data_IF_555358389587
#
_entry.id   IF_555358389587
#
_cell.length_a   1.000
_cell.length_b   1.000
_cell.length_c   1.000
_cell.angle_alpha   90.00
_cell.angle_beta   90.00
_cell.angle_gamma   90.00
#
_symmetry.space_group_name_H-M   'P 1'
#
loop_
_entity.id
_entity.type
_entity.pdbx_description
1 polymer ?
#
# COMPACT_ATOMS: atom_id res chain seq x y z
N UNK A 1 -63.12 -15.32 -3.21
CA UNK A 1 -63.64 -16.53 -3.90
C UNK A 1 -63.60 -16.63 -5.46
N UNK A 2 -63.31 -17.58 -6.79
CA UNK A 2 -62.14 -18.94 -6.40
C UNK A 2 -61.68 -19.02 -7.48
N UNK A 3 -60.27 -18.74 -7.82
CA UNK A 3 -59.28 -19.42 -8.69
C UNK A 3 -57.77 -19.24 -8.02
N UNK A 4 -57.59 -19.11 -7.40
CA UNK A 4 -56.04 -19.48 -7.65
C UNK A 4 -55.54 -20.76 -5.78
N UNK A 5 -56.76 -21.84 -5.85
CA UNK A 5 -56.81 -23.09 -5.03
C UNK A 5 -56.53 -24.66 -5.84
N UNK A 6 -56.29 -23.96 -6.91
CA UNK A 6 -56.34 -25.62 -8.14
C UNK A 6 -54.96 -26.05 -8.57
N UNK A 7 -53.90 -25.77 -7.97
CA UNK A 7 -52.64 -26.43 -8.07
C UNK A 7 -51.46 -27.08 -7.49
N UNK A 8 -52.44 -27.09 -5.56
CA UNK A 8 -51.45 -27.90 -4.65
C UNK A 8 -52.24 -29.43 -4.39
N UNK A 9 -53.00 -30.14 -5.46
CA UNK A 9 -52.79 -31.41 -4.97
C UNK A 9 -52.70 -32.15 -5.96
N UNK A 10 -51.61 -32.72 -6.69
CA UNK A 10 -51.45 -34.09 -7.07
C UNK A 10 -49.84 -34.16 -6.69
N UNK A 11 -49.94 -34.84 -5.61
CA UNK A 11 -49.93 -36.56 -5.61
C UNK A 11 -48.68 -36.80 -6.18
N UNK A 12 -47.78 -37.47 -6.02
CA UNK A 12 -47.12 -38.22 -5.04
C UNK A 12 -47.21 -39.57 -6.12
N UNK A 13 -46.50 -40.33 -6.51
CA UNK A 13 -46.40 -41.85 -6.58
C UNK A 13 -45.63 -42.37 -8.27
N UNK A 14 -44.19 -42.17 -8.08
CA UNK A 14 -43.20 -42.99 -8.53
C UNK A 14 -42.26 -43.02 -7.85
N UNK A 15 -41.77 -44.11 -7.04
CA UNK A 15 -40.61 -44.48 -6.66
C UNK A 15 -40.31 -45.47 -7.46
N UNK A 16 -38.96 -45.69 -8.41
CA UNK A 16 -37.94 -46.35 -8.91
C UNK A 16 -36.35 -45.87 -8.89
N UNK A 17 -35.57 -46.34 -7.83
CA UNK A 17 -34.33 -46.63 -8.56
C UNK A 17 -33.21 -45.69 -9.27
N UNK A 18 -32.52 -45.14 -8.92
CA UNK A 18 -31.29 -45.38 -9.18
C UNK A 18 -30.08 -44.54 -8.36
N UNK A 19 -29.33 -45.61 -7.77
CA UNK A 19 -28.06 -45.04 -6.81
C UNK A 19 -27.24 -44.86 -7.72
N UNK A 20 -26.00 -44.00 -6.73
CA UNK A 20 -24.68 -43.79 -6.68
C UNK A 20 -23.74 -42.20 -6.23
N UNK A 21 -23.32 -41.93 -6.22
CA UNK A 21 -22.45 -42.68 -4.56
C UNK A 21 -22.27 -41.06 -4.10
N UNK A 22 -22.10 -40.97 -3.28
CA UNK A 22 -21.21 -40.21 -1.81
C UNK A 22 -19.93 -40.42 -1.91
N UNK A 23 -18.74 -39.34 -2.40
CA UNK A 23 -17.62 -38.86 -2.48
C UNK A 23 -17.62 -37.91 -1.59
N UNK A 24 -17.16 -38.24 -0.17
CA UNK A 24 -16.72 -37.40 0.77
C UNK A 24 -15.17 -36.97 0.16
N UNK A 25 -14.78 -35.57 -0.22
CA UNK A 25 -13.93 -34.57 -0.39
C UNK A 25 -12.92 -34.72 1.13
N UNK A 26 -12.24 -35.40 1.08
CA UNK A 26 -11.57 -35.10 2.39
C UNK A 26 -10.36 -33.94 2.04
N UNK A 27 -10.68 -32.92 2.81
CA UNK A 27 -9.45 -31.73 2.96
C UNK A 27 -9.08 -31.84 4.46
N UNK A 28 -7.68 -32.31 3.97
CA UNK A 28 -6.58 -32.54 5.21
C UNK A 28 -6.81 -31.11 6.31
N UNK A 29 -6.90 -31.05 7.13
CA UNK A 29 -6.23 -29.76 8.01
C UNK A 29 -4.89 -29.94 8.31
N UNK A 30 -4.49 -28.86 7.59
CA UNK A 30 -2.75 -29.17 7.95
C UNK A 30 -2.62 -28.26 9.26
N UNK A 31 -1.97 -28.45 10.31
CA UNK A 31 -1.67 -27.65 11.33
C UNK A 31 -0.64 -26.48 11.50
N UNK A 32 -1.53 -25.49 12.14
CA UNK A 32 -0.56 -24.39 11.84
C UNK A 32 0.60 -24.88 12.89
N UNK A 33 2.09 -25.13 12.96
CA UNK A 33 3.31 -25.01 13.97
C UNK A 33 3.69 -23.76 14.01
N UNK A 34 3.77 -23.43 14.90
CA UNK A 34 4.20 -21.68 15.50
C UNK A 34 6.19 -22.30 14.92
N UNK A 35 6.85 -21.27 14.48
CA UNK A 35 8.51 -21.41 14.79
C UNK A 35 9.09 -19.82 14.88
N UNK A 36 9.52 -19.82 16.53
CA UNK A 36 10.15 -18.73 16.06
C UNK A 36 10.82 -17.91 15.26
N UNK A 37 11.37 -16.93 15.63
CA UNK A 37 12.20 -16.16 14.49
C UNK A 37 13.63 -15.90 15.24
N UNK A 38 14.61 -16.55 14.36
CA UNK A 38 15.60 -16.55 14.47
C UNK A 38 16.22 -16.36 12.80
N UNK A 39 17.21 -15.54 12.72
CA UNK A 39 17.69 -15.59 11.45
C UNK A 39 17.38 -15.08 9.95
N UNK A 40 17.21 -13.83 9.92
CA UNK A 40 16.87 -13.28 8.63
C UNK A 40 18.36 -13.33 7.43
N UNK A 41 17.98 -14.30 6.95
CA UNK A 41 19.10 -14.95 5.60
C UNK A 41 18.28 -14.85 4.37
N UNK A 42 17.97 -14.31 3.82
CA UNK A 42 16.75 -14.40 2.19
C UNK A 42 17.56 -15.36 1.01
N UNK A 43 18.22 -16.36 1.36
CA UNK A 43 18.43 -17.27 -0.03
C UNK A 43 16.97 -18.07 0.21
N UNK A 44 15.99 -17.81 -0.76
CA UNK A 44 15.03 -19.71 -0.79
C UNK A 44 15.58 -20.35 -1.30
N UNK A 45 16.09 -21.81 -0.40
CA UNK A 45 16.14 -22.89 -1.31
C UNK A 45 15.05 -23.33 -2.08
N UNK A 46 15.40 -23.49 -3.26
CA UNK A 46 14.40 -24.40 -4.05
C UNK A 46 15.41 -25.14 -4.55
N UNK A 47 15.31 -26.54 -4.27
CA UNK A 47 15.87 -28.44 -3.72
C UNK A 47 16.92 -27.80 -3.36
N UNK A 48 17.46 -27.28 -2.13
CA UNK A 48 18.58 -27.56 -1.64
C UNK A 48 19.84 -26.99 -2.26
N UNK A 49 19.49 -26.13 -3.34
CA UNK A 49 20.36 -25.57 -3.81
C UNK A 49 21.14 -24.38 -3.48
N UNK A 50 22.26 -23.65 -3.05
CA UNK A 50 22.30 -22.33 -2.84
C UNK A 50 22.35 -21.93 -4.22
N UNK A 51 21.07 -20.85 -4.11
CA UNK A 51 21.48 -19.93 -5.35
C UNK A 51 22.60 -19.01 -5.81
N UNK A 52 23.08 -19.19 -6.98
CA UNK A 52 24.50 -18.32 -7.28
C UNK A 52 23.91 -17.05 -7.09
N UNK A 53 25.40 -16.25 -6.83
CA UNK A 53 25.34 -14.93 -6.19
C UNK A 53 25.07 -14.21 -7.48
N UNK A 54 25.31 -14.99 -8.68
CA UNK A 54 24.64 -14.02 -9.62
C UNK A 54 23.30 -14.23 -10.57
N UNK A 55 22.18 -15.18 -9.72
CA UNK A 55 20.75 -15.47 -10.00
C UNK A 55 20.03 -14.68 -8.83
N UNK A 56 19.53 -13.95 -10.00
CA UNK A 56 18.86 -12.41 -9.38
C UNK A 56 18.93 -11.13 -9.52
N UNK A 57 20.24 -11.18 -10.26
CA UNK A 57 21.73 -9.92 -9.66
C UNK A 57 21.77 -8.82 -10.45
N UNK A 58 21.18 -9.09 -11.45
CA UNK A 58 21.32 -7.58 -12.66
C UNK A 58 20.85 -5.90 -12.08
N UNK A 59 19.88 -6.03 -10.52
CA UNK A 59 19.18 -5.21 -10.50
C UNK A 59 19.90 -5.11 -8.93
N UNK A 60 20.17 -6.35 -8.21
CA UNK A 60 21.09 -6.33 -6.85
C UNK A 60 21.80 -5.54 -5.52
N UNK A 61 21.48 -4.26 -5.39
CA UNK A 61 22.08 -3.40 -5.37
C UNK A 61 23.75 -4.00 -4.42
N UNK A 62 23.96 -5.24 -3.61
CA UNK A 62 24.78 -5.19 -3.15
C UNK A 62 26.08 -5.40 -3.92
N UNK A 63 25.53 -5.75 -5.28
CA UNK A 63 26.57 -5.64 -6.60
C UNK A 63 27.03 -4.77 -7.38
N UNK A 64 26.15 -3.28 -6.85
CA UNK A 64 26.56 -1.95 -7.46
C UNK A 64 27.57 -0.98 -6.55
N UNK A 65 26.58 -0.95 -5.28
CA UNK A 65 27.47 -0.59 -4.42
C UNK A 65 27.89 -0.80 -2.90
N UNK A 66 28.23 -0.39 -1.81
CA UNK A 66 28.50 -0.87 -0.60
C UNK A 66 27.17 -1.03 0.30
N UNK A 67 27.35 -2.48 1.20
CA UNK A 67 25.93 -2.45 1.61
C UNK A 67 25.36 -1.07 2.75
N UNK A 68 26.88 -0.04 3.43
CA UNK A 68 26.77 0.89 3.99
C UNK A 68 25.73 2.39 3.09
N UNK A 69 26.31 2.06 2.20
CA UNK A 69 25.46 3.06 1.01
C UNK A 69 24.20 2.64 0.41
N UNK A 70 23.67 1.81 0.61
CA UNK A 70 22.93 0.82 -0.14
C UNK A 70 21.55 1.86 -0.36
N UNK A 71 20.88 2.55 0.84
CA UNK A 71 20.19 3.35 1.15
C UNK A 71 20.00 4.20 -0.31
N UNK A 72 21.13 4.98 -0.62
CA UNK A 72 21.25 5.72 -1.50
C UNK A 72 20.12 5.83 -2.86
N UNK A 73 19.98 4.25 -3.43
CA UNK A 73 19.63 3.85 -4.45
C UNK A 73 18.13 4.17 -4.26
N UNK A 74 17.70 4.11 -3.08
CA UNK A 74 16.28 4.14 -2.27
C UNK A 74 16.20 5.64 -2.47
N UNK A 75 17.04 6.60 -2.02
CA UNK A 75 16.86 7.59 -1.90
C UNK A 75 16.84 8.40 -2.96
N UNK A 76 17.69 7.70 -4.39
CA UNK A 76 17.44 8.62 -5.37
C UNK A 76 16.00 7.99 -6.03
N UNK A 77 15.86 6.87 -5.82
CA UNK A 77 13.82 6.48 -6.33
C UNK A 77 13.47 7.20 -5.87
N UNK A 78 13.03 7.42 -4.54
CA UNK A 78 12.36 9.08 -3.87
C UNK A 78 12.33 10.28 -4.52
N UNK A 79 13.17 10.30 -4.65
CA UNK A 79 13.71 11.96 -5.36
C UNK A 79 13.13 11.76 -6.80
N UNK A 80 13.03 10.46 -7.83
CA UNK A 80 13.00 10.61 -9.06
C UNK A 80 11.04 10.21 -8.86
N UNK A 81 10.33 9.75 -7.72
CA UNK A 81 9.22 9.93 -7.93
C UNK A 81 8.28 10.72 -7.77
N UNK A 82 9.09 12.31 -6.51
CA UNK A 82 9.03 12.78 -6.29
C UNK A 82 9.21 14.38 -7.25
N UNK A 83 10.10 14.23 -8.24
CA UNK A 83 9.95 14.85 -9.68
C UNK A 83 8.68 14.68 -10.48
N UNK A 84 8.46 13.28 -10.39
CA UNK A 84 7.40 12.89 -11.09
C UNK A 84 6.13 13.78 -10.49
N UNK A 85 5.50 13.91 -9.28
CA UNK A 85 4.63 14.26 -8.56
C UNK A 85 4.61 15.41 -8.97
N UNK A 86 5.56 16.45 -9.15
CA UNK A 86 5.59 17.86 -8.99
C UNK A 86 5.30 17.76 -10.81
N UNK A 87 5.56 17.00 -11.44
CA UNK A 87 5.05 17.22 -13.15
C UNK A 87 3.13 16.84 -12.98
N UNK A 88 3.06 15.80 -12.01
CA UNK A 88 1.57 15.80 -12.02
C UNK A 88 0.67 16.65 -11.29
N UNK A 89 1.56 17.45 -10.23
CA UNK A 89 0.85 18.38 -9.42
C UNK A 89 0.49 19.44 -10.15
N UNK A 90 1.42 20.09 -11.44
CA UNK A 90 1.17 20.88 -12.80
C UNK A 90 -0.01 20.38 -13.60
N UNK A 91 -0.42 19.53 -14.20
CA UNK A 91 -1.14 18.39 -14.89
C UNK A 91 -2.38 18.58 -13.75
N UNK A 92 -2.25 18.34 -12.74
CA UNK A 92 -3.46 18.39 -11.73
C UNK A 92 -4.10 19.50 -11.76
N UNK A 93 -3.93 21.03 -11.82
CA UNK A 93 -3.95 22.02 -12.18
C UNK A 93 -5.03 22.68 -12.91
N UNK A 94 -4.94 21.69 -14.05
CA UNK A 94 -6.04 21.66 -15.50
C UNK A 94 -7.13 20.55 -16.01
N UNK A 95 -6.36 19.20 -15.48
CA UNK A 95 -7.09 18.02 -15.50
C UNK A 95 -7.33 17.55 -14.18
N UNK A 96 -8.12 16.47 -13.93
CA UNK A 96 -8.63 15.17 -12.99
C UNK A 96 -7.71 14.54 -13.10
N UNK A 97 -7.44 13.58 -11.83
CA UNK A 97 -6.35 12.72 -11.54
C UNK A 97 -7.41 11.37 -12.36
N UNK A 98 -6.57 10.86 -13.39
CA UNK A 98 -6.80 9.30 -14.00
C UNK A 98 -6.21 8.59 -12.55
N UNK A 99 -6.50 7.11 -12.92
CA UNK A 99 -6.47 6.05 -11.90
C UNK A 99 -4.99 5.85 -11.72
N UNK A 100 -3.97 5.94 -13.13
CA UNK A 100 -2.50 5.80 -13.03
C UNK A 100 -2.06 7.34 -12.57
N UNK A 101 -2.36 8.01 -12.47
CA UNK A 101 -1.89 9.42 -11.87
C UNK A 101 -2.12 9.04 -10.13
N UNK A 102 -3.30 8.48 -10.00
CA UNK A 102 -3.10 8.23 -8.45
C UNK A 102 -2.29 6.94 -8.11
N UNK A 103 -2.24 6.18 -8.77
CA UNK A 103 -1.03 4.60 -8.57
C UNK A 103 0.11 5.43 -8.85
N UNK A 104 0.38 6.46 -9.45
CA UNK A 104 2.16 7.56 -9.62
C UNK A 104 1.99 8.15 -7.90
N UNK A 105 1.18 8.45 -7.37
CA UNK A 105 0.80 8.98 -6.05
C UNK A 105 1.71 8.09 -5.08
N UNK A 106 0.73 7.02 -4.86
CA UNK A 106 0.82 5.47 -3.79
C UNK A 106 2.20 5.52 -4.12
N UNK A 107 2.81 4.88 -5.86
CA UNK A 107 4.42 4.59 -5.80
C UNK A 107 5.09 5.71 -4.80
N UNK A 108 4.85 6.59 -4.94
CA UNK A 108 6.01 7.76 -4.32
C UNK A 108 5.81 7.28 -2.39
N UNK A 109 4.49 7.47 -1.66
CA UNK A 109 4.38 6.82 -0.82
C UNK A 109 5.11 5.83 -0.44
N UNK A 110 4.74 4.31 -1.06
CA UNK A 110 5.71 2.92 -1.19
C UNK A 110 7.12 3.75 -1.27
N UNK A 111 7.84 4.26 -1.90
CA UNK A 111 9.15 4.36 -1.68
C UNK A 111 9.57 5.08 -0.84
N UNK A 112 9.06 6.28 -0.31
CA UNK A 112 9.11 7.45 0.73
C UNK A 112 9.04 6.29 2.25
N UNK A 113 8.12 5.47 2.26
CA UNK A 113 8.12 4.51 3.30
C UNK A 113 9.38 3.63 3.37
N UNK A 114 9.58 3.01 2.43
CA UNK A 114 10.30 2.25 2.54
C UNK A 114 11.57 2.38 2.47
N UNK A 115 12.06 4.05 2.03
CA UNK A 115 13.43 4.19 2.73
C UNK A 115 13.97 3.65 4.03
N UNK A 116 13.42 3.95 4.71
CA UNK A 116 13.32 3.29 6.05
C UNK A 116 14.24 1.95 6.73
N UNK A 117 13.25 0.92 5.38
CA UNK A 117 13.82 -0.19 5.62
C UNK A 117 15.08 -0.37 5.18
N UNK A 118 15.84 0.40 4.41
CA UNK A 118 17.24 0.43 3.63
C UNK A 118 18.05 1.25 4.62
N UNK A 119 17.59 2.17 4.85
CA UNK A 119 18.37 2.92 5.84
C UNK A 119 18.95 2.09 6.91
N UNK A 120 17.69 1.19 7.73
CA UNK A 120 17.79 0.56 9.11
C UNK A 120 18.99 -0.64 8.68
N UNK A 121 18.93 -1.72 7.33
CA UNK A 121 20.12 -2.14 6.65
C UNK A 121 21.09 -1.77 6.94
N UNK A 122 20.98 -0.54 5.49
CA UNK A 122 22.64 0.01 5.76
C UNK A 122 23.59 0.40 6.77
N UNK A 123 22.65 1.38 7.75
CA UNK A 123 22.65 1.63 9.01
C UNK A 123 22.18 1.48 10.41
N UNK A 124 22.32 0.47 11.00
CA UNK A 124 21.38 -0.69 11.78
C UNK A 124 21.58 0.72 13.21
N UNK A 125 22.84 1.45 13.29
CA UNK A 125 22.46 2.70 14.50
C UNK A 125 21.82 3.43 14.54
N UNK A 126 21.11 3.77 13.28
CA UNK A 126 20.37 4.59 13.31
C UNK A 126 18.59 4.18 13.39
N UNK A 127 18.67 3.46 13.69
CA UNK A 127 17.17 2.61 14.11
C UNK A 127 16.31 3.08 14.96
N UNK A 128 16.97 3.60 15.87
CA UNK A 128 16.07 4.57 17.36
C UNK A 128 16.09 5.61 16.39
N UNK A 129 16.66 6.58 16.01
CA UNK A 129 16.58 7.42 15.05
C UNK A 129 14.93 7.62 14.44
N UNK A 130 14.85 6.57 13.33
CA UNK A 130 14.03 6.29 12.37
C UNK A 130 12.68 6.09 13.06
N UNK A 131 12.59 4.99 14.18
CA UNK A 131 11.30 4.96 15.17
C UNK A 131 11.09 6.59 15.49
N UNK A 132 11.47 7.30 16.11
CA UNK A 132 11.52 8.72 16.78
C UNK A 132 10.62 9.53 15.26
N UNK A 133 11.22 9.15 14.35
CA UNK A 133 11.38 10.06 12.63
C UNK A 133 9.79 9.73 12.53
N UNK A 134 9.63 8.36 12.46
CA UNK A 134 8.22 7.73 12.39
C UNK A 134 7.12 8.24 13.23
N UNK A 135 7.66 8.85 14.14
CA UNK A 135 6.16 9.23 15.20
C UNK A 135 5.85 10.49 14.77
N UNK A 136 6.14 11.22 14.08
CA UNK A 136 6.03 12.30 13.23
C UNK A 136 4.32 11.93 12.43
N UNK A 137 3.60 13.21 12.40
CA UNK A 137 2.18 12.91 12.01
C UNK A 137 2.23 12.81 10.46
N UNK A 138 2.61 13.47 9.99
CA UNK A 138 2.91 12.78 8.10
C UNK A 138 3.96 11.73 7.65
N UNK A 139 4.78 10.96 8.41
CA UNK A 139 5.17 9.82 8.43
C UNK A 139 4.59 8.65 8.84
N UNK A 140 3.57 8.96 10.09
CA UNK A 140 2.49 8.08 10.68
C UNK A 140 1.38 7.89 9.24
N UNK A 141 1.08 9.02 8.28
CA UNK A 141 -0.12 8.77 7.28
C UNK A 141 0.64 8.18 6.02
N UNK A 142 2.25 8.61 5.69
CA UNK A 142 2.78 7.84 4.84
C UNK A 142 3.00 6.75 4.72
N UNK A 143 3.16 6.04 6.19
CA UNK A 143 3.15 4.57 6.63
C UNK A 143 2.07 3.91 6.57
N UNK A 144 0.64 4.52 6.90
CA UNK A 144 -0.74 4.24 6.94
C UNK A 144 -1.21 3.94 5.32
N UNK A 145 -0.74 4.95 4.66
CA UNK A 145 -1.07 5.10 2.82
C UNK A 145 -0.50 3.63 2.49
N UNK A 146 0.91 3.32 2.64
CA UNK A 146 1.37 2.30 2.64
C UNK A 146 0.37 0.79 3.02
N UNK A 147 0.66 0.75 3.86
CA UNK A 147 -0.03 -0.06 4.65
C UNK A 147 -1.38 -0.91 4.01
N UNK A 148 -2.47 0.70 3.59
CA UNK A 148 -3.65 -0.23 3.40
C UNK A 148 -3.54 -0.41 1.81
N UNK A 149 -2.60 0.41 0.97
CA UNK A 149 -2.18 -0.38 -0.49
C UNK A 149 -2.14 -1.37 -0.55
N UNK A 150 -1.25 -1.89 0.57
CA UNK A 150 0.07 -3.13 0.38
C UNK A 150 -1.37 -4.28 1.43
N UNK A 151 -1.80 -4.26 2.18
CA UNK A 151 -2.77 -5.23 3.02
C UNK A 151 -4.13 -4.84 2.65
N UNK A 152 -4.94 -6.02 2.06
CA UNK A 152 -6.56 -5.48 2.07
C UNK A 152 -6.98 -5.73 3.16
N UNK A 153 -6.39 -6.32 4.13
CA UNK A 153 -6.96 -6.39 5.61
C UNK A 153 -5.81 -5.76 6.56
N UNK A 154 -6.16 -4.69 7.29
CA UNK A 154 -4.96 -4.15 8.21
C UNK A 154 -5.79 -4.91 10.06
N UNK A 155 -5.05 -6.31 10.07
CA UNK A 155 -5.24 -6.33 11.76
C UNK A 155 -4.28 -5.55 12.82
N UNK A 156 -3.50 -4.78 11.83
CA UNK A 156 -2.61 -3.83 13.20
C UNK A 156 -2.44 -2.85 12.61
N UNK A 157 -3.58 -1.97 12.33
CA UNK A 157 -2.93 -0.43 12.57
C UNK A 157 -3.34 0.19 13.36
N UNK A 158 -2.33 1.24 13.25
CA UNK A 158 -2.27 2.48 14.62
C UNK A 158 -3.20 3.68 14.65
N UNK A 159 -3.83 3.81 13.49
CA UNK A 159 -4.85 4.61 12.97
C UNK A 159 -6.12 4.16 12.14
N UNK A 160 -7.09 4.39 11.91
CA UNK A 160 -8.08 3.90 11.52
C UNK A 160 -7.71 2.74 10.03
N UNK A 161 -8.19 2.23 9.69
CA UNK A 161 -7.52 1.49 8.67
C UNK A 161 -8.72 2.03 7.31
N UNK A 162 -9.55 2.68 7.25
CA UNK A 162 -10.40 3.45 6.56
C UNK A 162 -10.10 4.66 5.57
N UNK A 163 -8.54 4.77 5.35
CA UNK A 163 -8.48 6.11 5.07
C UNK A 163 -9.25 5.79 3.39
N UNK A 164 -9.69 6.94 2.97
CA UNK A 164 -10.38 7.11 2.02
C UNK A 164 -9.35 8.13 1.15
N UNK A 165 -9.41 7.69 -0.59
CA UNK A 165 -8.90 8.69 -1.29
C UNK A 165 -10.18 9.43 -1.79
N UNK A 166 -10.91 10.77 -1.37
CA UNK A 166 -11.87 11.43 -1.49
C UNK A 166 -11.60 12.47 -2.77
N UNK A 167 -12.73 12.66 -3.24
CA UNK A 167 -12.92 13.46 -4.28
C UNK A 167 -14.14 14.46 -4.54
N UNK A 168 -13.74 15.47 -4.20
CA UNK A 168 -14.73 16.60 -4.27
C UNK A 168 -14.66 17.51 -5.37
N UNK A 169 -15.92 18.38 -5.70
CA UNK A 169 -16.62 18.71 -6.48
C UNK A 169 -16.68 20.41 -6.41
N UNK A 170 -15.63 21.47 -6.74
CA UNK A 170 -15.85 22.72 -6.31
C UNK A 170 -16.53 23.28 -7.87
N UNK A 171 -17.81 23.34 -7.16
CA UNK A 171 -18.82 24.21 -7.83
C UNK A 171 -18.29 26.04 -8.48
N UNK A 172 -17.83 26.06 -7.24
CA UNK A 172 -17.25 27.42 -7.81
C UNK A 172 -16.16 28.09 -8.68
N UNK A 173 -15.25 26.96 -8.69
CA UNK A 173 -14.15 27.14 -9.66
C UNK A 173 -14.76 26.78 -10.83
N UNK A 174 -15.76 25.88 -10.58
CA UNK A 174 -16.83 25.64 -12.33
C UNK A 174 -17.47 26.56 -12.74
N UNK A 175 -18.29 27.71 -12.09
CA UNK A 175 -19.00 28.31 -12.09
C UNK A 175 -18.37 29.66 -12.75
N UNK A 176 -16.97 29.88 -12.48
CA UNK A 176 -16.33 30.95 -12.87
C UNK A 176 -15.53 30.68 -13.83
N UNK A 177 -15.78 30.03 -15.22
CA UNK A 177 -15.06 29.46 -16.13
C UNK A 177 -14.17 29.34 -16.34
N UNK A 178 -13.19 28.93 -14.98
CA UNK A 178 -12.15 29.07 -14.92
C UNK A 178 -11.39 27.69 -15.62
N UNK A 179 -9.83 28.14 -16.64
CA UNK A 179 -9.45 26.95 -17.29
C UNK A 179 -8.91 25.74 -15.68
N UNK A 180 -9.47 26.19 -14.59
CA UNK A 180 -8.36 25.35 -13.43
C UNK A 180 -9.93 24.13 -13.56
N UNK A 181 -9.17 22.82 -13.11
CA UNK A 181 -9.91 21.27 -13.03
C UNK A 181 -10.59 21.84 -11.83
N UNK A 182 -12.02 21.73 -11.88
CA UNK A 182 -13.19 21.96 -10.66
C UNK A 182 -13.17 20.93 -9.37
N UNK A 183 -11.99 19.61 -9.94
CA UNK A 183 -12.27 18.23 -8.55
C UNK A 183 -10.97 18.31 -7.57
N UNK A 184 -11.49 18.41 -6.36
CA UNK A 184 -10.56 18.74 -5.55
C UNK A 184 -10.14 17.12 -4.80
N UNK A 185 -9.07 16.88 -5.22
CA UNK A 185 -8.56 15.26 -4.70
C UNK A 185 -8.54 15.79 -3.26
N UNK A 186 -8.72 14.58 -2.20
CA UNK A 186 -8.37 14.91 -0.91
C UNK A 186 -7.84 13.08 -0.27
N UNK A 187 -6.64 12.98 0.50
CA UNK A 187 -6.62 11.95 1.63
C UNK A 187 -7.28 12.35 2.76
N UNK A 188 -8.14 11.43 2.97
CA UNK A 188 -9.01 11.71 4.48
C UNK A 188 -8.84 10.66 5.19
N UNK A 189 -8.37 10.81 6.62
CA UNK A 189 -8.21 10.02 7.67
C UNK A 189 -8.90 10.09 8.88
N UNK A 190 -9.26 9.12 9.75
CA UNK A 190 -10.35 9.27 10.99
C UNK A 190 -8.44 9.15 11.87
N UNK A 191 -8.92 10.19 12.94
CA UNK A 191 -8.57 10.62 13.89
C UNK A 191 -8.71 10.84 15.05
N UNK A 192 -9.48 9.35 15.77
CA UNK A 192 -10.94 9.65 16.55
C UNK A 192 -12.14 9.97 16.07
N UNK A 193 -12.69 11.16 17.00
CA UNK A 193 -13.99 11.61 16.15
C UNK A 193 -13.90 12.84 15.27
N UNK A 194 -12.49 13.37 14.45
CA UNK A 194 -12.47 14.29 13.56
C UNK A 194 -11.92 13.58 12.17
N UNK A 195 -12.41 13.92 11.12
CA UNK A 195 -11.81 13.41 9.74
C UNK A 195 -10.87 14.69 9.83
N UNK A 196 -9.61 13.98 9.53
CA UNK A 196 -8.84 14.63 8.68
C UNK A 196 -8.37 14.59 7.53
N UNK A 197 -8.25 15.80 6.56
CA UNK A 197 -7.98 15.83 4.94
C UNK A 197 -6.71 16.59 4.92
N UNK A 198 -6.33 16.09 3.70
CA UNK A 198 -5.03 16.07 3.06
C UNK A 198 -5.13 16.36 1.54
N UNK A 199 -4.35 17.29 1.48
CA UNK A 199 -4.11 17.16 -0.45
C UNK A 199 -2.73 16.35 -0.28
N UNK A 200 -2.58 15.24 -1.59
CA UNK A 200 -1.66 14.54 -1.73
C UNK A 200 -0.21 15.23 -1.93
N UNK A 201 -0.68 16.05 -3.21
CA UNK A 201 1.33 16.73 -3.13
C UNK A 201 1.50 17.47 -2.40
N UNK A 202 1.03 17.84 -1.33
CA UNK A 202 1.28 18.74 -0.09
C UNK A 202 1.69 17.73 0.92
N UNK A 203 1.08 16.78 1.40
CA UNK A 203 1.51 15.45 2.10
C UNK A 203 2.60 15.01 1.75
N UNK A 204 2.69 14.78 0.55
CA UNK A 204 4.06 14.15 -0.38
C UNK A 204 5.16 15.16 -0.31
N UNK A 205 5.24 16.21 -0.46
CA UNK A 205 6.04 17.35 -0.43
C UNK A 205 6.40 17.58 1.40
N UNK A 206 5.99 17.84 1.64
CA UNK A 206 6.02 17.64 3.81
C UNK A 206 6.67 16.17 4.15
N UNK A 207 6.48 15.18 3.69
CA UNK A 207 7.25 13.87 3.39
C UNK A 207 8.69 13.83 3.32
N UNK A 208 8.90 14.56 1.52
CA UNK A 208 9.70 14.38 1.49
C UNK A 208 10.98 15.22 2.01
N UNK A 209 10.47 16.78 1.93
CA UNK A 209 11.40 17.23 3.23
C UNK A 209 11.66 16.73 4.04
N UNK A 210 10.90 16.32 5.00
CA UNK A 210 11.31 15.70 6.06
C UNK A 210 12.00 14.64 6.03
N UNK A 211 12.06 13.69 5.16
CA UNK A 211 13.43 12.73 4.54
C UNK A 211 14.74 13.51 4.01
N UNK A 212 14.66 14.54 3.68
CA UNK A 212 15.79 15.61 3.25
C UNK A 212 16.61 15.94 4.14
N UNK A 213 15.75 16.58 5.52
CA UNK A 213 16.24 17.01 6.95
C UNK A 213 16.73 16.39 7.70
N UNK A 214 16.39 14.79 7.75
CA UNK A 214 16.92 13.84 8.10
C UNK A 214 17.94 13.34 7.63
N UNK A 215 18.07 13.12 6.10
CA UNK A 215 19.32 12.83 5.93
C UNK A 215 20.55 13.79 6.19
N UNK A 216 20.15 15.22 5.70
CA UNK A 216 21.06 16.06 6.17
C UNK A 216 21.87 16.41 7.90
N UNK A 217 20.75 16.37 8.51
CA UNK A 217 21.19 16.19 10.39
C UNK A 217 21.92 15.04 10.38
N UNK A 218 21.86 13.83 9.88
CA UNK A 218 22.44 12.28 10.00
C UNK A 218 23.55 12.33 9.32
N UNK A 219 24.41 13.43 8.79
CA UNK A 219 24.55 13.46 7.99
C UNK A 219 25.47 12.16 6.45
N UNK A 220 24.11 11.74 6.24
CA UNK A 220 23.81 10.78 5.33
C UNK A 220 24.50 11.06 3.60
#
# INVERSE_FOLDING_TARGET
>A
MNELKSIEQRIEGSDSSMKRPNKALHLTAFPLRSIAAGELGRYRKINNKIMPKWYGSSLNPDGIIPPAQQWKIQWARVQRWFTRLAKLEKKYEFNELSNEDIDDIITFFQNCYHLRDWIEDSKPELKQDIVIFFNTFEMKICREICLGFKHKNLQTAKIDKDFGILREYDHFTAETNSLKNPVITKIAFEDGNNIKEYCPFTLAKTCYQLWEEFIKNKNL
#
